data_IF_292944805481
#
_entry.id   IF_292944805481
#
_cell.length_a   1.000
_cell.length_b   1.000
_cell.length_c   1.000
_cell.angle_alpha   90.00
_cell.angle_beta   90.00
_cell.angle_gamma   90.00
#
_symmetry.space_group_name_H-M   'P 1'
#
loop_
_entity.id
_entity.type
_entity.pdbx_description
1 polymer ?
#
# COMPACT_ATOMS: atom_id res chain seq x y z
N UNK A 1 8.71 1.94 7.27
CA UNK A 1 8.87 2.55 7.03
C UNK A 1 10.37 2.65 6.57
N UNK A 2 11.36 2.17 6.06
CA UNK A 2 12.66 1.96 5.93
C UNK A 2 12.94 3.62 5.54
N UNK A 3 12.99 3.15 3.84
CA UNK A 3 12.98 4.24 2.93
C UNK A 3 12.67 5.64 3.50
N UNK A 4 11.28 6.06 4.44
CA UNK A 4 10.87 7.70 4.43
C UNK A 4 11.31 7.64 5.67
N UNK A 5 11.79 7.03 6.47
CA UNK A 5 12.22 7.20 7.69
C UNK A 5 13.38 8.69 8.28
N UNK A 6 14.01 8.82 7.56
CA UNK A 6 15.33 10.01 6.96
C UNK A 6 14.55 10.86 6.56
N UNK A 7 13.54 10.83 5.71
CA UNK A 7 12.21 12.31 5.61
C UNK A 7 11.99 12.81 6.47
N UNK A 8 10.68 11.80 6.88
CA UNK A 8 10.27 11.66 7.79
C UNK A 8 10.94 12.64 9.50
N UNK A 9 11.74 11.72 9.55
CA UNK A 9 12.96 12.05 10.76
C UNK A 9 13.30 14.04 10.81
N UNK A 10 13.35 14.20 9.22
CA UNK A 10 13.84 15.75 8.98
C UNK A 10 12.23 16.61 9.33
N UNK A 11 11.45 16.57 8.66
CA UNK A 11 10.10 16.60 8.95
C UNK A 11 9.61 17.01 10.11
N UNK A 12 9.94 15.88 10.85
CA UNK A 12 9.41 15.73 12.76
C UNK A 12 10.16 16.98 12.81
N UNK A 13 11.72 17.47 12.71
CA UNK A 13 12.12 18.29 13.54
C UNK A 13 11.85 19.89 12.61
N UNK A 14 11.22 20.15 12.04
CA UNK A 14 10.88 21.07 11.22
C UNK A 14 12.19 21.20 10.01
N UNK A 15 13.09 20.66 10.15
CA UNK A 15 13.89 20.82 8.45
C UNK A 15 14.11 20.90 7.18
N UNK A 16 12.71 20.12 6.73
CA UNK A 16 12.35 20.08 5.49
C UNK A 16 10.79 20.00 5.75
N UNK A 17 9.89 20.33 4.65
CA UNK A 17 8.38 19.70 4.25
C UNK A 17 7.88 18.85 2.95
N UNK A 18 7.97 17.74 3.81
CA UNK A 18 7.88 16.83 2.55
C UNK A 18 6.78 15.93 2.13
N UNK A 19 6.08 15.99 0.91
CA UNK A 19 4.29 15.34 0.36
C UNK A 19 4.91 13.80 0.77
N UNK A 20 4.79 12.87 2.22
CA UNK A 20 4.95 11.56 2.13
C UNK A 20 3.45 10.76 2.27
N UNK A 21 3.56 9.89 0.73
CA UNK A 21 2.12 8.99 0.25
C UNK A 21 2.72 7.70 0.55
N UNK A 22 2.15 6.78 1.42
CA UNK A 22 1.66 5.47 1.43
C UNK A 22 0.54 4.99 0.30
N UNK A 23 1.11 4.37 -0.47
CA UNK A 23 0.04 3.45 -1.76
C UNK A 23 0.00 1.82 -1.05
N UNK A 24 -1.21 1.54 -1.21
CA UNK A 24 -1.90 0.32 -0.67
C UNK A 24 -2.39 -0.17 -1.77
N UNK A 25 -3.32 -1.57 -1.72
CA UNK A 25 -4.11 -2.24 -2.61
C UNK A 25 -5.01 -2.02 -2.34
N UNK A 26 -6.53 -1.46 -3.25
CA UNK A 26 -7.94 -1.31 -2.99
C UNK A 26 -8.45 -2.06 -2.44
N UNK A 27 -8.13 -4.04 -2.84
CA UNK A 27 -8.05 -5.26 -2.12
C UNK A 27 -7.58 -5.09 -0.47
N UNK A 28 -6.98 -4.94 -0.25
CA UNK A 28 -6.46 -4.71 1.37
C UNK A 28 -6.35 -3.55 1.87
N UNK A 29 -7.07 -2.54 1.83
CA UNK A 29 -7.25 -1.04 2.02
C UNK A 29 -7.24 -0.79 3.63
N UNK A 30 -5.89 -1.23 4.20
CA UNK A 30 -5.44 -1.28 5.99
C UNK A 30 -5.33 0.00 6.03
N UNK A 31 -4.71 1.27 5.72
CA UNK A 31 -5.12 2.74 6.14
C UNK A 31 -5.95 3.70 5.96
N UNK A 32 -6.39 3.31 4.01
CA UNK A 32 -7.22 4.09 3.93
C UNK A 32 -8.70 3.83 4.34
N UNK A 33 -9.15 2.47 4.54
CA UNK A 33 -10.48 1.55 5.52
C UNK A 33 -9.80 1.20 6.25
N UNK A 34 -9.65 1.06 6.42
CA UNK A 34 -8.97 0.11 8.15
C UNK A 34 -9.47 0.81 9.28
N UNK A 35 -9.41 0.13 10.29
CA UNK A 35 -9.42 1.17 12.05
C UNK A 35 -7.71 1.36 12.89
N UNK A 36 -7.79 2.43 13.42
CA UNK A 36 -6.52 2.93 14.46
C UNK A 36 -7.06 2.06 15.39
N UNK A 37 -6.74 0.84 16.25
CA UNK A 37 -6.69 0.01 16.99
C UNK A 37 -5.71 -0.84 17.21
N UNK A 38 -5.56 -1.34 18.80
CA UNK A 38 -4.62 -2.51 18.73
C UNK A 38 -5.62 -4.32 18.04
N UNK A 39 -4.41 -4.60 17.95
CA UNK A 39 -4.94 -5.55 17.46
C UNK A 39 -3.71 -6.42 17.04
N UNK A 40 -3.94 -8.15 16.36
CA UNK A 40 -2.56 -9.24 16.78
C UNK A 40 -1.70 -8.77 15.41
N UNK A 41 -0.61 -8.88 15.25
CA UNK A 41 0.36 -8.82 14.26
C UNK A 41 0.50 -9.91 13.39
N UNK A 42 -0.38 -10.93 13.93
CA UNK A 42 -0.56 -12.51 13.01
C UNK A 42 -1.88 -12.88 13.36
N UNK A 43 -2.08 -13.62 12.07
CA UNK A 43 -3.64 -14.47 11.91
C UNK A 43 -3.37 -15.40 13.38
N UNK A 44 -2.29 -15.92 13.73
CA UNK A 44 -2.22 -16.98 14.79
C UNK A 44 -2.20 -16.64 15.93
N UNK A 45 -2.33 -15.10 16.09
CA UNK A 45 -1.93 -14.57 17.74
C UNK A 45 -1.20 -14.91 18.31
N UNK A 46 0.25 -15.04 17.99
CA UNK A 46 1.12 -15.90 18.81
C UNK A 46 2.22 -14.32 18.89
N UNK A 47 2.19 -13.19 18.51
CA UNK A 47 2.67 -12.08 18.14
C UNK A 47 1.65 -11.18 19.53
N UNK A 48 2.69 -10.16 20.17
CA UNK A 48 2.15 -9.06 20.94
C UNK A 48 0.96 -8.23 20.36
N UNK A 49 0.31 -7.65 20.55
CA UNK A 49 -0.56 -6.59 20.12
C UNK A 49 0.08 -5.27 20.06
N UNK A 50 -0.31 -4.70 19.00
CA UNK A 50 0.27 -3.51 18.59
C UNK A 50 -0.58 -2.87 17.81
N UNK A 51 -0.79 -1.78 18.51
CA UNK A 51 -1.65 -0.26 17.86
C UNK A 51 -1.34 -0.15 16.56
N UNK A 52 -2.64 -0.54 15.43
CA UNK A 52 -1.83 -0.11 14.16
C UNK A 52 -3.26 -0.11 13.27
N UNK A 53 -3.62 0.72 12.12
CA UNK A 53 -4.03 0.45 11.49
C UNK A 53 -4.57 -0.83 10.91
N UNK A 54 -5.46 -1.33 10.79
CA UNK A 54 -5.72 -2.60 10.54
C UNK A 54 -7.40 -2.72 10.41
N UNK A 55 -7.14 -4.28 8.81
CA UNK A 55 -8.62 -4.96 8.74
C UNK A 55 -8.88 -5.67 9.46
N UNK A 56 -8.47 -6.15 10.72
CA UNK A 56 -8.84 -7.27 11.81
C UNK A 56 -7.54 -8.08 10.63
N UNK A 57 -7.02 -9.08 12.32
CA UNK A 57 -5.96 -10.16 11.97
C UNK A 57 -6.87 -11.48 11.34
N UNK A 58 -7.75 -11.21 10.91
CA UNK A 58 -8.77 -12.25 10.38
C UNK A 58 -9.07 -12.34 9.23
N UNK A 59 -8.66 -10.94 8.89
CA UNK A 59 -9.23 -10.11 7.32
C UNK A 59 -8.48 -11.23 6.36
N UNK A 60 -9.15 -11.80 5.04
CA UNK A 60 -8.38 -12.96 4.51
C UNK A 60 -8.65 -11.94 2.88
N UNK A 61 -7.87 -11.85 2.01
CA UNK A 61 -7.73 -10.96 1.40
C UNK A 61 -8.48 -12.08 -0.19
N UNK A 62 -8.86 -11.43 -0.80
CA UNK A 62 -9.30 -12.06 -2.32
C UNK A 62 -8.61 -12.89 -2.96
N UNK A 63 -8.90 -14.45 -2.94
CA UNK A 63 -7.93 -15.23 -3.88
C UNK A 63 -7.38 -14.92 -5.29
N UNK A 64 -8.21 -13.79 -5.83
CA UNK A 64 -8.00 -13.08 -7.25
C UNK A 64 -6.76 -12.34 -6.90
N UNK A 65 -6.64 -11.28 -6.06
CA UNK A 65 -5.73 -10.32 -5.78
C UNK A 65 -4.00 -11.24 -5.85
N UNK A 66 -3.53 -10.28 -6.97
CA UNK A 66 -2.43 -10.86 -7.28
C UNK A 66 -1.25 -10.09 -7.44
N UNK A 67 -1.58 -8.89 -6.59
CA UNK A 67 -1.08 -7.50 -6.12
C UNK A 67 0.27 -7.73 -5.23
N UNK A 68 0.37 -8.78 -4.49
CA UNK A 68 0.56 -8.58 -3.18
C UNK A 68 0.63 -8.14 -1.91
N UNK A 69 1.03 -7.59 -1.40
CA UNK A 69 0.41 -6.10 -0.18
C UNK A 69 -0.62 -6.92 0.52
N UNK A 70 -0.68 -8.15 1.09
CA UNK A 70 -1.99 -8.91 1.67
C UNK A 70 -1.74 -8.40 3.42
N UNK A 71 -0.98 -7.91 4.04
CA UNK A 71 -0.89 -8.00 5.31
C UNK A 71 -2.28 -7.23 5.60
N UNK A 72 -3.11 -7.86 7.18
CA UNK A 72 -4.27 -7.12 7.33
C UNK A 72 -4.04 -5.57 7.90
N UNK A 73 -2.62 -5.21 8.41
CA UNK A 73 -2.64 -4.04 9.43
C UNK A 73 -1.28 -3.39 8.48
N UNK A 74 -0.75 -2.43 9.36
CA UNK A 74 0.09 -1.79 9.24
C UNK A 74 0.95 -1.44 10.46
N UNK A 75 2.52 -0.85 9.98
CA UNK A 75 3.46 -1.21 11.25
C UNK A 75 3.18 0.10 12.31
N UNK A 76 3.15 0.15 13.38
CA UNK A 76 2.50 0.85 14.27
C UNK A 76 3.17 2.58 14.25
N UNK A 77 4.35 2.25 13.91
CA UNK A 77 5.17 3.67 13.28
C UNK A 77 4.34 4.21 12.42
N UNK A 78 4.07 3.77 11.31
CA UNK A 78 3.46 4.37 9.59
C UNK A 78 2.15 4.46 10.06
N UNK A 79 1.46 3.34 11.28
CA UNK A 79 -0.09 4.08 12.22
C UNK A 79 -0.25 5.32 12.40
N UNK A 80 0.64 5.27 13.42
CA UNK A 80 0.74 6.64 14.09
C UNK A 80 1.42 8.14 13.46
N UNK A 81 2.00 7.94 12.27
CA UNK A 81 1.90 9.00 11.59
C UNK A 81 1.00 9.21 10.53
N UNK A 82 0.43 8.08 10.21
CA UNK A 82 -0.71 8.61 9.54
C UNK A 82 -2.00 9.11 10.20
N UNK A 83 -2.48 9.08 11.61
CA UNK A 83 -3.44 8.95 12.41
C UNK A 83 -3.07 10.83 12.65
N UNK A 84 -1.73 11.33 12.79
CA UNK A 84 -1.13 12.41 13.05
C UNK A 84 -1.05 12.92 12.17
N UNK A 85 -1.91 12.76 10.86
CA UNK A 85 -1.76 13.26 8.84
C UNK A 85 -0.26 13.80 9.10
N UNK A 86 0.49 13.33 9.14
CA UNK A 86 2.22 13.78 9.05
C UNK A 86 2.47 12.70 7.53
N UNK A 87 1.81 12.15 7.14
CA UNK A 87 1.77 11.30 5.82
C UNK A 87 0.36 11.01 5.11
N UNK A 88 0.28 10.82 4.13
CA UNK A 88 -1.22 10.54 3.29
C UNK A 88 -1.18 9.34 2.84
N UNK A 89 -2.36 8.77 2.83
CA UNK A 89 -2.35 6.96 1.95
C UNK A 89 -3.13 7.09 0.75
N UNK A 90 -3.25 6.01 0.12
CA UNK A 90 -4.27 5.85 -0.88
C UNK A 90 -3.91 4.46 -1.33
N UNK A 91 -5.24 4.24 -2.25
CA UNK A 91 -5.21 3.02 -2.57
C UNK A 91 -5.34 3.20 -4.20
N UNK A 92 -4.84 1.76 -4.37
CA UNK A 92 -5.01 0.97 -6.03
C UNK A 92 -5.77 0.07 -6.26
N UNK A 93 -6.05 0.04 -7.64
CA UNK A 93 -6.21 -1.30 -8.10
C UNK A 93 -5.40 -2.08 -8.71
N UNK A 94 -5.56 -3.29 -8.72
CA UNK A 94 -4.63 -4.25 -9.01
C UNK A 94 -4.18 -4.33 -10.55
N UNK A 95 -5.20 -3.69 -11.40
CA UNK A 95 -4.65 -3.59 -12.96
C UNK A 95 -4.29 -2.35 -13.11
N UNK A 96 -4.82 -1.67 -12.66
CA UNK A 96 -3.48 0.30 -12.92
C UNK A 96 -2.67 0.06 -12.25
N UNK A 97 -1.93 -1.15 -11.32
CA UNK A 97 -0.75 -1.39 -10.98
C UNK A 97 0.06 -2.20 -12.08
N UNK A 98 -0.65 -3.45 -12.43
CA UNK A 98 0.33 -3.89 -13.54
C UNK A 98 0.50 -3.39 -15.08
N UNK A 99 -0.81 -2.04 -15.47
CA UNK A 99 -0.29 -1.33 -16.37
C UNK A 99 0.93 -0.52 -16.24
N UNK A 100 0.97 0.01 -14.88
CA UNK A 100 2.00 0.84 -14.53
C UNK A 100 3.05 0.13 -14.52
N UNK A 101 3.28 -1.16 -14.10
CA UNK A 101 4.05 -1.94 -14.17
C UNK A 101 4.76 -2.23 -15.25
N UNK A 102 3.75 -2.60 -16.65
CA UNK A 102 4.55 -3.34 -17.75
C UNK A 102 5.00 -1.84 -18.14
N UNK A 103 4.11 -0.82 -18.25
CA UNK A 103 4.62 0.48 -18.91
C UNK A 103 6.26 1.02 -18.05
N UNK A 104 6.66 1.33 -16.83
CA UNK A 104 7.98 0.73 -16.45
C UNK A 104 8.59 0.06 -17.06
N UNK A 105 8.32 -1.38 -17.45
CA UNK A 105 9.43 -2.03 -17.66
C UNK A 105 9.57 -1.87 -19.16
N UNK A 106 8.89 -1.23 -19.71
CA UNK A 106 8.72 -1.18 -21.39
C UNK A 106 10.02 -0.06 -21.45
N UNK A 107 9.91 1.29 -20.43
CA UNK A 107 11.10 2.14 -20.15
C UNK A 107 12.13 2.51 -19.50
N UNK A 108 11.84 1.54 -18.53
CA UNK A 108 13.23 1.47 -17.75
C UNK A 108 14.04 0.40 -17.66
N UNK A 109 13.45 -0.99 -18.79
CA UNK A 109 13.88 -2.18 -18.56
C UNK A 109 14.12 -2.63 -17.62
N UNK A 110 13.41 -2.51 -16.56
CA UNK A 110 13.46 -3.03 -15.13
C UNK A 110 11.91 -3.54 -15.34
N UNK A 111 11.57 -5.30 -14.55
CA UNK A 111 10.82 -5.53 -14.29
C UNK A 111 10.20 -5.52 -12.65
N UNK A 112 9.53 -4.47 -12.52
CA UNK A 112 9.29 -4.26 -11.02
C UNK A 112 8.45 -5.42 -10.32
N UNK A 113 8.78 -5.67 -9.10
CA UNK A 113 7.59 -6.83 -7.97
C UNK A 113 6.39 -6.33 -8.13
N UNK A 114 5.18 -6.97 -7.92
CA UNK A 114 3.73 -6.06 -8.11
C UNK A 114 4.01 -5.41 -7.02
N UNK A 115 4.42 -5.65 -5.75
CA UNK A 115 4.23 -4.39 -4.31
C UNK A 115 5.01 -3.06 -4.89
N UNK A 116 5.91 -3.14 -5.66
CA UNK A 116 6.78 -2.35 -5.90
C UNK A 116 6.20 -1.22 -7.10
N UNK A 117 4.94 -2.19 -7.62
CA UNK A 117 4.25 -1.18 -8.71
C UNK A 117 3.35 -0.47 -8.48
N UNK A 118 2.48 -0.89 -7.21
CA UNK A 118 1.59 0.29 -6.25
C UNK A 118 2.71 1.52 -6.42
N UNK A 119 3.71 1.80 -6.12
CA UNK A 119 4.74 2.90 -5.54
C UNK A 119 4.92 3.84 -7.10
N UNK A 120 5.06 2.95 -7.96
CA UNK A 120 5.56 3.49 -9.26
C UNK A 120 3.90 3.82 -9.96
N UNK A 121 2.89 3.55 -9.70
CA UNK A 121 1.77 3.70 -10.23
C UNK A 121 1.13 5.44 -9.41
N UNK A 122 1.35 5.13 -8.39
CA UNK A 122 1.42 6.86 -7.71
C UNK A 122 2.42 7.61 -8.36
N UNK A 123 3.67 7.55 -8.26
CA UNK A 123 4.58 8.09 -9.13
C UNK A 123 4.62 8.77 -10.47
N UNK A 124 3.81 7.41 -11.44
CA UNK A 124 3.51 8.18 -12.60
C UNK A 124 1.84 8.94 -12.62
N UNK A 125 1.09 8.71 -11.82
CA UNK A 125 0.24 9.79 -11.49
C UNK A 125 0.59 11.02 -11.24
N UNK A 126 1.13 11.63 -10.23
CA UNK A 126 1.65 12.52 -9.79
C UNK A 126 2.14 13.23 -10.91
N UNK A 127 3.32 12.35 -11.63
CA UNK A 127 3.78 12.95 -12.87
C UNK A 127 3.34 13.59 -13.84
N UNK A 128 2.02 13.34 -14.43
CA UNK A 128 0.91 12.98 -14.84
C UNK A 128 0.58 14.78 -14.67
N UNK A 129 0.18 14.86 -13.12
CA UNK A 129 -0.31 15.57 -12.50
C UNK A 129 0.44 16.90 -12.22
N UNK A 130 1.85 17.21 -12.67
CA UNK A 130 2.82 18.10 -12.42
C UNK A 130 3.15 18.29 -13.84
N UNK A 131 2.90 17.62 -14.73
CA UNK A 131 2.64 17.85 -16.45
C UNK A 131 1.35 18.95 -16.57
N UNK A 132 0.26 18.37 -15.96
CA UNK A 132 -1.08 19.18 -16.23
C UNK A 132 -0.61 20.81 -15.91
N UNK A 133 0.17 21.02 -14.67
CA UNK A 133 0.01 22.02 -13.07
C UNK A 133 0.88 22.79 -13.87
N UNK A 134 2.18 22.01 -14.44
CA UNK A 134 3.16 22.98 -15.00
C UNK A 134 3.83 23.11 -13.54
N UNK A 135 3.68 22.24 -12.67
CA UNK A 135 4.86 21.77 -11.35
C UNK A 135 5.71 21.35 -11.41
N UNK A 136 7.11 22.10 -10.54
CA UNK A 136 8.28 21.20 -10.78
C UNK A 136 8.47 20.28 -9.72
N UNK A 137 8.58 19.03 -9.82
CA UNK A 137 8.67 18.03 -8.64
C UNK A 137 9.36 17.32 -8.47
N UNK A 138 10.42 16.63 -7.83
CA UNK A 138 11.37 15.63 -7.14
C UNK A 138 10.38 14.27 -7.02
N UNK A 139 10.28 13.70 -7.49
CA UNK A 139 9.48 12.24 -7.13
C UNK A 139 10.68 11.27 -6.55
N UNK A 140 10.15 10.41 -5.62
CA UNK A 140 11.03 9.74 -4.53
C UNK A 140 10.05 7.92 -4.77
N UNK A 141 10.30 7.12 -4.96
CA UNK A 141 9.69 6.09 -4.70
C UNK A 141 10.03 4.68 -4.62
N UNK A 142 9.67 3.87 -3.99
CA UNK A 142 10.52 2.69 -3.54
C UNK A 142 10.30 1.45 -4.65
N UNK A 143 11.30 1.05 -5.31
CA UNK A 143 11.53 0.12 -6.25
C UNK A 143 11.72 -1.31 -5.26
N UNK A 144 11.34 -2.03 -4.08
CA UNK A 144 11.64 -2.89 -3.27
C UNK A 144 11.79 -4.18 -4.06
N UNK A 145 11.58 -4.61 -4.90
CA UNK A 145 11.69 -5.55 -5.25
C UNK A 145 11.65 -5.72 -6.85
N UNK A 146 11.93 -7.09 -7.63
CA UNK A 146 11.99 -7.49 -8.74
C UNK A 146 10.47 -8.52 -9.20
N UNK A 147 9.98 -8.23 -10.48
CA UNK A 147 9.06 -9.08 -10.59
C UNK A 147 9.14 -10.69 -11.51
N UNK A 148 10.66 -10.82 -11.29
CA UNK A 148 11.12 -12.15 -11.85
C UNK A 148 10.11 -13.20 -11.53
N UNK A 149 9.96 -13.91 -10.45
CA UNK A 149 9.22 -14.58 -9.59
C UNK A 149 7.85 -14.88 -9.61
N UNK A 150 7.12 -13.50 -10.43
CA UNK A 150 6.06 -12.84 -10.12
C UNK A 150 4.82 -13.35 -11.85
N UNK A 151 5.68 -14.01 -12.39
CA UNK A 151 5.41 -13.99 -13.86
C UNK A 151 4.19 -14.46 -13.72
N UNK A 152 3.57 -15.29 -13.20
CA UNK A 152 2.28 -16.03 -13.17
C UNK A 152 0.93 -15.11 -13.45
N UNK A 153 1.20 -13.93 -12.30
CA UNK A 153 0.27 -12.32 -12.18
C UNK A 153 0.56 -11.69 -13.34
N UNK A 154 1.51 -11.49 -13.96
CA UNK A 154 1.85 -10.58 -15.30
C UNK A 154 1.43 -11.37 -16.55
N UNK A 155 1.09 -13.01 -16.47
CA UNK A 155 0.99 -13.40 -17.28
C UNK A 155 -0.63 -13.18 -17.35
N UNK A 156 -1.55 -13.20 -15.73
CA UNK A 156 -2.78 -13.72 -15.76
C UNK A 156 -3.15 -11.72 -16.53
N UNK A 157 -2.83 -10.48 -16.08
CA UNK A 157 -2.87 -9.92 -16.42
C UNK A 157 -2.67 -9.67 -18.30
N UNK A 158 -1.61 -9.82 -18.40
CA UNK A 158 -1.55 -10.07 -20.23
C UNK A 158 -2.53 -10.50 -21.29
N UNK A 159 -3.23 -11.28 -20.47
CA UNK A 159 -3.92 -12.73 -21.10
C UNK A 159 -5.53 -12.17 -20.86
N UNK A 160 -5.66 -10.90 -19.99
CA UNK A 160 -7.29 -9.83 -19.62
C UNK A 160 -7.80 -10.91 -18.30
N UNK A 161 -6.73 -12.03 -17.53
CA UNK A 161 -7.80 -12.78 -16.45
C UNK A 161 -8.28 -12.17 -15.26
N UNK A 162 -7.19 -10.99 -15.27
CA UNK A 162 -7.12 -10.18 -13.51
C UNK A 162 -8.33 -8.91 -13.70
N UNK A 163 -8.83 -9.24 -12.13
CA UNK A 163 -10.18 -8.79 -11.78
C UNK A 163 -10.21 -7.97 -10.48
N UNK A 164 -10.31 -6.53 -10.56
CA UNK A 164 -10.41 -6.00 -9.12
C UNK A 164 -11.46 -6.29 -8.41
N UNK A 165 -11.06 -7.05 -6.98
CA UNK A 165 -11.86 -7.09 -6.08
C UNK A 165 -11.61 -5.83 -5.02
N UNK A 166 -12.47 -5.41 -4.68
CA UNK A 166 -12.21 -4.36 -3.39
C UNK A 166 -13.41 -4.47 -2.50
N UNK A 167 -13.25 -5.60 -1.21
CA UNK A 167 -13.86 -5.68 0.19
C UNK A 167 -14.80 -4.51 0.27
N UNK A 168 -16.15 -4.77 0.33
CA UNK A 168 -16.92 -4.02 0.94
C UNK A 168 -17.37 -3.34 2.19
N UNK A 169 -17.44 -2.62 2.54
CA UNK A 169 -17.36 -2.30 4.45
C UNK A 169 -18.05 -3.14 5.27
N UNK A 170 -19.25 -3.84 4.55
CA UNK A 170 -19.23 -5.27 5.46
C UNK A 170 -18.41 -5.87 5.64
N UNK A 171 -17.80 -6.50 4.65
CA UNK A 171 -16.65 -7.15 4.41
C UNK A 171 -15.30 -6.79 5.77
N UNK A 172 -15.35 -5.78 6.00
CA UNK A 172 -14.18 -5.09 6.81
C UNK A 172 -14.98 -5.07 8.14
N UNK A 173 -15.94 -4.43 7.98
CA UNK A 173 -16.85 -4.75 9.44
C UNK A 173 -16.62 -6.19 9.98
N UNK A 174 -17.12 -6.81 9.42
CA UNK A 174 -17.35 -8.33 10.01
C UNK A 174 -15.45 -8.76 10.37
N UNK A 175 -14.61 -8.26 10.18
CA UNK A 175 -13.27 -8.66 10.65
C UNK A 175 -12.79 -7.89 11.83
N UNK A 176 -13.10 -6.72 11.41
CA UNK A 176 -13.04 -5.43 12.70
C UNK A 176 -13.67 -5.84 13.87
N UNK A 177 -14.80 -6.47 13.65
CA UNK A 177 -15.53 -6.70 15.15
C UNK A 177 -14.86 -7.72 16.16
N UNK A 178 -14.10 -8.40 15.24
CA UNK A 178 -13.62 -9.55 15.66
C UNK A 178 -12.56 -8.97 16.92
N UNK A 179 -11.81 -7.77 16.67
CA UNK A 179 -10.66 -7.33 17.26
C UNK A 179 -10.47 -7.40 18.57
N UNK A 180 -9.00 -7.62 19.48
CA UNK A 180 -9.41 -7.82 21.10
C UNK A 180 -9.84 -6.75 21.79
N UNK A 181 -10.86 -7.04 22.43
CA UNK A 181 -11.10 -5.99 23.43
C UNK A 181 -10.24 -5.69 24.37
N UNK A 182 -9.85 -4.11 24.36
CA UNK A 182 -8.56 -3.50 25.71
C UNK A 182 -9.38 -3.15 26.51
N UNK A 183 -9.46 -3.33 27.96
CA UNK A 183 -10.09 -3.13 28.98
C UNK A 183 -9.11 -1.57 29.48
#
# INVERSE_FOLDING_TARGET
GGLIAPFMGEKLRGEADYKIVAVEPASCPSLTRGVYAYDFCDTGKVCPLQKMYTLGSGFMPSPSHAGGLRYHGMSAILSELYDQKLMEAISVEQTSVFEAAQQFARVEGILPAPESSHAIRAAIDEALRCKETGEEKTILFGLTGTGYFDMYAYAAYNDGKMSDYIPTDEEIQKSVSKLPKIK
#
